data_IF_750941743533
#
_entry.id   IF_750941743533
#
_cell.length_a   1.000
_cell.length_b   1.000
_cell.length_c   1.000
_cell.angle_alpha   90.00
_cell.angle_beta   90.00
_cell.angle_gamma   90.00
#
_symmetry.space_group_name_H-M   'P 1'
#
loop_
_entity.id
_entity.type
_entity.pdbx_description
1 polymer ?
#
# COMPACT_ATOMS: atom_id res chain seq x y z
N UNK A 1 -18.28 5.75 14.95
CA UNK A 1 -17.34 5.46 14.33
C UNK A 1 -18.29 4.82 13.68
N UNK A 2 -17.87 4.18 12.43
CA UNK A 2 -19.02 3.71 11.65
C UNK A 2 -19.19 2.05 12.16
N UNK A 3 -20.21 1.31 11.57
CA UNK A 3 -19.83 -0.06 11.75
C UNK A 3 -19.02 -0.74 11.55
N UNK A 4 -18.02 -1.41 11.60
CA UNK A 4 -17.29 -2.26 10.86
C UNK A 4 -17.62 -2.81 10.12
N UNK A 5 -18.66 -3.38 9.97
CA UNK A 5 -19.49 -4.60 9.25
C UNK A 5 -20.33 -4.08 7.87
N UNK A 6 -20.92 -2.56 8.08
CA UNK A 6 -21.62 -1.66 7.32
C UNK A 6 -20.57 -0.44 6.29
N UNK A 7 -19.23 -0.75 6.73
CA UNK A 7 -18.18 0.07 5.69
C UNK A 7 -17.83 -1.86 4.89
N UNK A 8 -17.04 -2.59 5.58
CA UNK A 8 -16.96 -4.03 5.21
C UNK A 8 -18.12 -4.31 3.50
N UNK A 9 -19.22 -4.50 4.02
CA UNK A 9 -20.62 -4.54 3.09
C UNK A 9 -20.25 -3.79 1.44
N UNK A 10 -20.01 -2.24 2.05
CA UNK A 10 -19.54 -1.66 1.11
C UNK A 10 -18.48 -1.45 -0.15
N UNK A 11 -17.68 -1.72 0.63
CA UNK A 11 -16.49 -2.53 0.10
C UNK A 11 -16.59 -3.77 -1.13
N UNK A 12 -17.05 -4.65 -0.46
CA UNK A 12 -17.53 -5.76 -1.13
C UNK A 12 -17.93 -5.59 -2.45
N UNK A 13 -19.72 -4.82 -1.98
CA UNK A 13 -20.49 -4.47 -3.05
C UNK A 13 -19.93 -3.76 -3.75
N UNK A 14 -19.12 -2.77 -3.51
CA UNK A 14 -18.18 -1.97 -4.90
C UNK A 14 -17.73 -3.03 -5.40
N UNK A 15 -16.94 -4.49 -5.15
CA UNK A 15 -15.94 -5.19 -4.99
C UNK A 15 -16.39 -6.19 -6.36
N UNK A 16 -17.57 -6.47 -6.33
CA UNK A 16 -18.37 -7.31 -7.27
C UNK A 16 -18.62 -6.73 -8.54
N UNK A 17 -17.83 -5.24 -8.51
CA UNK A 17 -17.97 -4.90 -9.61
C UNK A 17 -16.55 -4.81 -10.79
N UNK A 18 -15.53 -6.10 -9.96
CA UNK A 18 -14.41 -5.64 -10.37
C UNK A 18 -14.00 -7.63 -10.75
N UNK A 19 -13.86 -7.94 -11.68
CA UNK A 19 -13.65 -9.17 -11.87
C UNK A 19 -12.55 -9.71 -11.23
N UNK A 20 -12.21 -11.24 -10.35
CA UNK A 20 -11.46 -11.47 -9.58
C UNK A 20 -11.04 -11.09 -8.26
N UNK A 21 -12.26 -9.87 -7.68
CA UNK A 21 -12.31 -9.05 -6.41
C UNK A 21 -12.48 -10.83 -5.72
N UNK A 22 -11.64 -10.24 -4.38
CA UNK A 22 -11.94 -11.69 -3.35
C UNK A 22 -12.26 -10.99 -1.80
N UNK A 23 -13.34 -11.20 -1.44
CA UNK A 23 -13.44 -10.87 0.66
C UNK A 23 -12.33 -10.37 0.82
N UNK A 24 -11.17 -11.40 0.87
CA UNK A 24 -10.25 -10.94 1.62
C UNK A 24 -9.49 -9.42 1.09
N UNK A 25 -9.62 -9.09 0.10
CA UNK A 25 -9.50 -7.80 -0.61
C UNK A 25 -10.05 -6.48 0.31
N UNK A 26 -11.70 -6.91 0.62
CA UNK A 26 -12.03 -5.86 1.51
C UNK A 26 -12.14 -5.67 2.74
N UNK A 27 -11.89 -7.30 3.73
CA UNK A 27 -11.54 -7.12 5.07
C UNK A 27 -9.82 -6.28 5.03
N UNK A 28 -8.97 -7.08 4.81
CA UNK A 28 -7.83 -6.34 4.70
C UNK A 28 -7.90 -4.91 4.46
N UNK A 29 -8.65 -4.57 3.65
CA UNK A 29 -8.58 -3.13 3.15
C UNK A 29 -9.12 -2.08 4.05
N UNK A 30 -10.45 -2.67 4.79
CA UNK A 30 -11.18 -2.22 5.85
C UNK A 30 -10.22 -2.24 7.11
N UNK A 31 -9.30 -3.53 7.59
CA UNK A 31 -8.81 -3.54 8.57
C UNK A 31 -7.63 -2.38 8.91
N UNK A 32 -6.68 -2.17 7.83
CA UNK A 32 -5.98 -1.73 7.37
C UNK A 32 -6.01 -0.07 7.26
N UNK A 33 -7.19 0.45 6.65
CA UNK A 33 -7.77 1.66 6.66
C UNK A 33 -7.89 2.34 7.86
N UNK A 34 -8.74 1.32 8.61
CA UNK A 34 -9.40 1.54 9.82
C UNK A 34 -7.99 1.95 11.16
N UNK A 35 -7.10 0.90 10.98
CA UNK A 35 -5.82 1.38 11.71
C UNK A 35 -5.41 2.36 11.54
N UNK A 36 -4.91 3.19 10.16
CA UNK A 36 -4.55 4.26 10.02
C UNK A 36 -5.42 5.32 10.85
N UNK A 37 -6.54 5.43 10.28
CA UNK A 37 -7.87 6.22 10.64
C UNK A 37 -7.84 6.37 12.04
N UNK A 38 -7.45 5.57 12.97
CA UNK A 38 -7.61 5.45 14.22
C UNK A 38 -5.93 5.83 14.78
N UNK A 39 -5.08 5.90 14.00
CA UNK A 39 -3.75 6.64 14.82
C UNK A 39 -3.73 8.22 14.42
N UNK A 40 -4.98 8.42 13.24
CA UNK A 40 -5.11 10.15 13.00
C UNK A 40 -5.80 10.71 13.51
N UNK A 41 -6.79 9.98 14.04
CA UNK A 41 -8.25 10.97 14.22
C UNK A 41 -7.88 11.87 15.04
N UNK A 42 -7.37 12.35 16.08
CA UNK A 42 -7.27 13.27 16.67
C UNK A 42 -6.85 14.61 15.82
N UNK A 43 -5.92 14.70 15.13
CA UNK A 43 -5.53 15.42 13.91
C UNK A 43 -5.94 15.59 13.32
N UNK A 44 -7.14 14.70 12.45
CA UNK A 44 -8.19 14.85 11.39
C UNK A 44 -9.31 15.65 12.17
N UNK A 45 -9.80 15.42 13.41
CA UNK A 45 -10.79 16.42 14.40
C UNK A 45 -10.16 17.74 14.40
N UNK A 46 -8.88 17.62 14.13
CA UNK A 46 -8.04 19.07 14.69
C UNK A 46 -8.25 19.86 13.13
N UNK A 47 -7.74 18.99 12.20
CA UNK A 47 -8.12 19.88 10.98
C UNK A 47 -9.45 19.89 10.19
N UNK A 48 -10.62 19.44 10.75
CA UNK A 48 -11.79 19.10 10.12
C UNK A 48 -12.60 20.78 10.05
N UNK A 49 -12.42 21.71 11.63
CA UNK A 49 -12.55 23.18 11.53
C UNK A 49 -12.01 23.59 10.21
N UNK A 50 -10.96 23.73 9.47
CA UNK A 50 -10.47 24.32 8.68
C UNK A 50 -10.31 23.68 7.21
N UNK A 51 -10.64 22.72 7.22
CA UNK A 51 -11.48 21.59 5.85
C UNK A 51 -12.26 21.50 5.30
N UNK A 52 -13.61 21.28 6.82
CA UNK A 52 -14.86 21.27 6.05
C UNK A 52 -15.22 19.44 6.23
N UNK A 53 -13.85 18.91 6.66
CA UNK A 53 -13.67 17.39 6.14
C UNK A 53 -14.05 16.41 7.34
N UNK A 54 -15.29 15.87 7.78
CA UNK A 54 -15.48 15.11 8.94
C UNK A 54 -14.81 13.71 9.20
N UNK A 55 -13.76 13.87 10.48
CA UNK A 55 -13.04 12.30 10.31
C UNK A 55 -13.91 11.30 10.20
N UNK A 56 -15.51 10.97 10.70
CA UNK A 56 -16.74 10.14 10.53
C UNK A 56 -17.33 10.09 9.47
N UNK A 57 -17.01 11.22 8.19
CA UNK A 57 -18.09 10.98 7.30
C UNK A 57 -17.77 9.88 6.35
N UNK A 58 -18.80 8.58 6.29
CA UNK A 58 -18.83 7.71 5.95
C UNK A 58 -18.25 7.66 4.62
N UNK A 59 -18.92 8.28 3.73
CA UNK A 59 -18.50 8.42 2.22
C UNK A 59 -16.93 8.90 1.79
N UNK A 60 -16.56 9.15 2.59
CA UNK A 60 -14.88 9.35 2.72
C UNK A 60 -14.11 8.09 3.15
N UNK A 61 -14.73 7.68 3.79
CA UNK A 61 -14.40 6.69 4.71
C UNK A 61 -14.47 5.42 4.02
N UNK A 62 -15.46 4.94 3.26
CA UNK A 62 -15.79 4.04 2.15
C UNK A 62 -15.26 4.06 0.76
N UNK A 63 -14.83 5.43 0.25
CA UNK A 63 -13.96 5.75 -0.93
C UNK A 63 -12.31 5.33 -0.53
N UNK A 64 -12.06 5.78 1.00
CA UNK A 64 -10.71 5.30 0.80
C UNK A 64 -10.31 3.54 1.50
N UNK A 65 -11.59 3.08 1.66
CA UNK A 65 -11.10 1.68 2.15
C UNK A 65 -10.97 1.18 0.71
N UNK A 66 -12.24 0.98 -0.82
CA UNK A 66 -12.19 1.00 -1.67
C UNK A 66 -10.51 1.38 -2.28
N UNK A 67 -10.16 2.57 -1.91
CA UNK A 67 -8.88 2.66 -2.89
C UNK A 67 -7.78 1.42 -2.40
N UNK A 68 -7.78 1.39 -0.94
CA UNK A 68 -7.14 0.39 -0.27
C UNK A 68 -7.24 -1.17 -0.75
N UNK A 69 -8.33 -1.75 -0.95
CA UNK A 69 -8.93 -2.56 -0.98
C UNK A 69 -8.46 -3.04 -3.14
N UNK A 70 -8.41 -1.97 -3.52
CA UNK A 70 -8.05 -2.00 -5.29
C UNK A 70 -6.38 -1.87 -5.05
N UNK A 71 -5.78 -1.42 -4.51
CA UNK A 71 -4.62 -1.96 -3.90
C UNK A 71 -4.19 -2.97 -3.77
N UNK A 72 -4.61 -3.82 -3.01
CA UNK A 72 -4.73 -5.27 -2.69
C UNK A 72 -5.28 -6.26 -3.76
N UNK A 73 -5.96 -5.57 -4.14
CA UNK A 73 -6.71 -6.63 -5.94
C UNK A 73 -5.95 -6.44 -7.12
N UNK A 74 -5.07 -5.59 -7.35
CA UNK A 74 -3.86 -5.33 -8.06
C UNK A 74 -3.19 -5.98 -8.25
N UNK A 75 -2.43 -6.20 -6.54
CA UNK A 75 -1.53 -6.78 -6.21
C UNK A 75 -1.30 -8.37 -6.47
N UNK A 76 -2.77 -8.75 -6.29
CA UNK A 76 -3.18 -9.92 -6.71
C UNK A 76 -3.33 -10.79 -7.77
N UNK A 77 -3.79 -9.65 -8.44
CA UNK A 77 -3.83 -9.80 -10.19
C UNK A 77 -2.62 -9.74 -11.39
N UNK A 78 -1.43 -8.71 -10.21
CA UNK A 78 -0.01 -9.46 -11.16
C UNK A 78 0.45 -10.50 -10.80
N UNK A 79 -0.24 -11.13 -9.53
CA UNK A 79 0.86 -12.31 -8.38
C UNK A 79 0.16 -13.68 -9.11
N UNK A 80 -1.60 -13.80 -8.97
CA UNK A 80 -1.95 -14.68 -9.24
C UNK A 80 -2.56 -15.29 -10.28
N UNK A 81 -2.14 -13.59 -11.29
CA UNK A 81 -3.39 -13.64 -12.66
C UNK A 81 -4.44 -14.22 -12.81
N UNK A 82 -5.14 -13.73 -11.28
CA UNK A 82 -6.61 -13.76 -11.53
C UNK A 82 -7.71 -12.90 -12.55
N UNK A 83 -7.07 -12.20 -13.38
CA UNK A 83 -7.69 -11.59 -14.52
C UNK A 83 -6.28 -12.30 -15.75
N UNK A 84 -6.84 -12.16 -16.73
CA UNK A 84 -5.98 -12.00 -17.93
C UNK A 84 -4.86 -11.04 -18.30
N UNK A 85 -3.46 -10.81 -19.25
CA UNK A 85 -2.99 -9.86 -19.36
C UNK A 85 -3.73 -8.70 -20.63
N UNK A 86 -4.42 -8.84 -21.17
CA UNK A 86 -5.15 -8.37 -22.03
C UNK A 86 -6.21 -7.26 -21.02
N UNK A 87 -6.73 -8.19 -20.12
CA UNK A 87 -7.83 -7.51 -18.78
C UNK A 87 -7.03 -6.52 -17.88
N UNK A 88 -5.76 -6.93 -17.41
CA UNK A 88 -4.74 -6.18 -16.88
C UNK A 88 -4.33 -5.01 -17.34
N UNK A 89 -4.16 -5.05 -18.26
CA UNK A 89 -3.84 -3.74 -19.03
C UNK A 89 -5.18 -2.97 -19.42
N UNK A 90 -5.87 -3.44 -19.81
CA UNK A 90 -7.28 -2.12 -19.45
C UNK A 90 -7.52 -1.52 -18.41
N UNK A 91 -7.61 -2.38 -17.64
CA UNK A 91 -7.96 -2.10 -15.94
C UNK A 91 -6.92 -0.75 -16.04
N UNK A 92 -5.37 -1.10 -15.76
CA UNK A 92 -4.22 -0.22 -15.48
C UNK A 92 -4.70 0.94 -16.52
N UNK A 93 -4.86 0.79 -17.40
CA UNK A 93 -5.31 2.17 -18.71
C UNK A 93 -6.47 2.61 -18.02
N UNK A 94 -7.39 2.15 -17.52
CA UNK A 94 -8.51 2.77 -16.90
C UNK A 94 -8.12 3.55 -15.67
N UNK A 95 -7.53 3.02 -14.72
CA UNK A 95 -7.51 3.56 -13.34
C UNK A 95 -6.40 4.45 -13.29
N UNK A 96 -5.44 4.75 -14.63
CA UNK A 96 -3.96 5.66 -14.72
C UNK A 96 -4.37 6.74 -15.35
N UNK A 97 -5.66 6.69 -16.26
CA UNK A 97 -5.89 7.69 -17.58
C UNK A 97 -7.61 8.18 -17.24
N UNK A 98 -8.11 7.84 -16.09
CA UNK A 98 -9.76 8.49 -15.40
C UNK A 98 -10.36 7.73 -16.60
N UNK A 99 -10.40 6.78 -17.52
CA UNK A 99 -11.50 6.30 -18.27
C UNK A 99 -12.30 5.28 -17.84
N UNK A 100 -13.17 5.05 -18.57
CA UNK A 100 -14.37 3.68 -18.49
C UNK A 100 -13.21 2.34 -18.66
N UNK A 101 -13.06 1.53 -18.32
CA UNK A 101 -12.32 0.39 -18.68
C UNK A 101 -13.13 0.04 -20.00
N UNK A 102 -12.05 -0.28 -20.95
CA UNK A 102 -12.61 -0.63 -22.06
C UNK A 102 -13.25 -2.23 -22.35
N UNK A 103 -13.12 -2.99 -21.34
CA UNK A 103 -13.12 -4.13 -21.56
C UNK A 103 -14.51 -4.45 -20.24
N UNK A 104 -15.68 -5.18 -20.37
CA UNK A 104 -16.78 -5.48 -19.15
C UNK A 104 -16.01 -6.65 -18.06
N UNK A 105 -16.77 -5.99 -16.76
CA UNK A 105 -16.51 -7.10 -15.44
C UNK A 105 -15.71 -5.86 -14.94
N UNK A 106 -15.36 -4.35 -15.02
CA UNK A 106 -14.44 -3.55 -14.53
C UNK A 106 -15.05 -2.11 -13.92
N UNK A 107 -16.96 -2.43 -13.84
CA UNK A 107 -17.22 -0.73 -14.08
C UNK A 107 -17.09 -0.47 -12.53
N UNK A 108 -16.55 -0.89 -11.77
CA UNK A 108 -15.86 -0.93 -10.47
C UNK A 108 -15.05 0.29 -10.62
N UNK A 109 -13.88 0.11 -11.36
CA UNK A 109 -12.90 1.11 -12.08
C UNK A 109 -13.05 2.84 -12.30
N UNK A 110 -14.50 2.88 -13.06
CA UNK A 110 -15.20 4.55 -13.36
C UNK A 110 -15.73 4.54 -11.65
N UNK A 111 -16.51 4.26 -11.41
CA UNK A 111 -17.16 4.19 -9.91
C UNK A 111 -16.23 4.75 -9.17
N UNK A 112 -14.93 4.12 -9.13
CA UNK A 112 -14.31 4.82 -7.90
C UNK A 112 -13.25 5.94 -8.24
N UNK A 113 -12.87 6.42 -9.36
CA UNK A 113 -12.37 7.07 -10.19
C UNK A 113 -13.46 7.86 -9.77
N UNK A 114 -14.51 8.19 -10.84
CA UNK A 114 -15.46 9.13 -10.68
C UNK A 114 -15.87 9.85 -9.01
N UNK A 115 -15.99 9.04 -8.35
CA UNK A 115 -16.09 8.98 -6.91
C UNK A 115 -14.81 9.56 -6.43
N UNK A 116 -13.27 9.36 -6.45
CA UNK A 116 -12.31 10.11 -6.10
C UNK A 116 -12.53 11.61 -6.88
N UNK A 117 -12.65 11.43 -7.60
CA UNK A 117 -12.72 13.02 -8.72
C UNK A 117 -13.60 14.02 -7.93
N UNK A 118 -14.65 13.58 -7.53
CA UNK A 118 -15.76 14.20 -6.99
C UNK A 118 -15.40 14.76 -5.92
N UNK A 119 -14.95 13.58 -4.81
CA UNK A 119 -14.40 14.06 -3.24
C UNK A 119 -13.55 15.08 -3.12
N UNK A 120 -12.81 15.21 -4.61
CA UNK A 120 -11.42 15.66 -3.86
C UNK A 120 -11.47 17.06 -3.38
N UNK A 121 -10.84 17.12 -1.92
CA UNK A 121 -10.70 18.31 -1.47
C UNK A 121 -9.65 19.24 -2.58
N UNK A 122 -8.71 18.64 -2.97
CA UNK A 122 -7.87 19.36 -4.06
C UNK A 122 -7.83 18.28 -5.16
N UNK A 123 -8.06 19.06 -6.41
CA UNK A 123 -7.69 18.32 -7.48
C UNK A 123 -6.50 18.14 -8.37
N UNK A 124 -5.36 18.75 -7.21
CA UNK A 124 -3.87 18.26 -7.81
C UNK A 124 -3.72 16.80 -7.50
N UNK A 125 -4.46 16.95 -5.76
CA UNK A 125 -4.19 15.20 -5.56
C UNK A 125 -5.12 14.26 -6.22
N UNK A 126 -5.97 14.45 -7.04
CA UNK A 126 -6.77 13.50 -7.79
C UNK A 126 -5.84 13.46 -8.90
N UNK A 127 -4.99 14.08 -9.42
CA UNK A 127 -4.21 13.75 -11.02
C UNK A 127 -2.64 13.08 -9.95
N UNK A 128 -2.41 13.70 -9.35
CA UNK A 128 -1.17 12.85 -8.00
C UNK A 128 -1.58 11.07 -7.84
N UNK A 129 -2.78 11.19 -7.55
CA UNK A 129 -3.02 9.61 -7.29
C UNK A 129 -3.37 8.93 -8.57
N UNK A 130 -3.63 9.27 -9.32
CA UNK A 130 -3.31 8.69 -10.83
C UNK A 130 -2.61 8.42 -11.32
N UNK A 131 -1.68 9.24 -10.97
CA UNK A 131 0.47 9.22 -11.23
C UNK A 131 0.72 8.09 -10.61
N UNK A 132 0.55 7.97 -9.36
CA UNK A 132 0.86 7.08 -8.35
C UNK A 132 0.47 5.53 -8.74
N UNK A 133 -0.69 5.49 -9.23
CA UNK A 133 -1.46 4.76 -9.64
C UNK A 133 -1.16 3.93 -10.76
N UNK A 134 0.02 4.65 -11.51
CA UNK A 134 0.64 4.58 -12.75
C UNK A 134 1.93 4.04 -12.54
N UNK A 135 2.47 4.74 -11.65
CA UNK A 135 4.06 4.08 -11.29
C UNK A 135 3.62 2.90 -10.37
N UNK A 136 2.52 2.55 -9.41
CA UNK A 136 2.02 1.64 -8.58
C UNK A 136 2.29 0.14 -9.63
N UNK A 137 1.12 0.29 -10.93
CA UNK A 137 1.00 -0.74 -11.68
C UNK A 137 2.29 -1.19 -12.06
N UNK A 138 2.96 0.20 -12.65
CA UNK A 138 4.15 -0.14 -13.72
C UNK A 138 5.48 -1.34 -12.56
N UNK A 139 5.52 -0.76 -11.43
CA UNK A 139 6.21 -1.16 -10.37
C UNK A 139 5.80 -2.81 -10.09
N UNK A 140 4.93 -3.33 -10.06
CA UNK A 140 4.43 -4.71 -9.90
C UNK A 140 4.60 -5.63 -11.17
N UNK A 141 4.45 -4.61 -12.28
CA UNK A 141 4.63 -5.29 -13.35
C UNK A 141 6.24 -5.81 -13.46
N UNK A 142 6.82 -4.72 -13.30
CA UNK A 142 8.65 -5.27 -13.57
C UNK A 142 9.04 -5.76 -12.68
N UNK A 143 8.86 -6.25 -11.05
CA UNK A 143 8.86 -7.13 -10.09
C UNK A 143 8.46 -8.41 -11.00
N UNK A 144 7.77 -8.59 -11.15
CA UNK A 144 7.17 -10.04 -11.61
C UNK A 144 8.05 -10.33 -13.04
N UNK A 145 8.35 -9.09 -14.11
CA UNK A 145 9.06 -9.62 -15.20
C UNK A 145 10.40 -9.73 -14.91
N UNK A 146 11.18 -9.59 -13.47
CA UNK A 146 12.71 -9.46 -13.03
C UNK A 146 12.46 -11.01 -12.72
N UNK A 147 11.23 -11.40 -11.24
CA UNK A 147 11.32 -12.84 -11.21
C UNK A 147 11.64 -13.76 -12.12
N UNK A 148 11.06 -13.58 -13.63
CA UNK A 148 11.05 -15.00 -14.48
C UNK A 148 12.36 -14.48 -15.19
N UNK A 149 12.96 -13.44 -15.20
CA UNK A 149 14.09 -12.61 -15.96
C UNK A 149 15.04 -13.47 -15.85
N UNK A 150 16.25 -13.60 -17.26
CA UNK A 150 17.72 -14.41 -16.97
C UNK A 150 18.91 -13.43 -16.13
N UNK A 151 18.93 -12.02 -16.33
CA UNK A 151 19.53 -11.25 -15.41
C UNK A 151 18.50 -10.54 -14.22
N UNK A 152 19.11 -10.57 -13.18
CA UNK A 152 18.64 -10.22 -11.76
C UNK A 152 18.64 -8.93 -11.49
N UNK A 153 17.73 -7.98 -11.12
CA UNK A 153 18.70 -6.71 -10.61
C UNK A 153 19.16 -6.72 -9.84
N UNK A 154 19.98 -5.39 -9.19
CA UNK A 154 20.69 -4.61 -8.24
C UNK A 154 19.95 -4.84 -7.47
N UNK A 155 20.58 -4.66 -6.14
CA UNK A 155 19.63 -3.90 -5.03
C UNK A 155 19.21 -2.44 -4.84
N UNK A 156 19.92 -2.12 -5.54
CA UNK A 156 19.59 -0.42 -5.95
C UNK A 156 17.99 -0.39 -6.80
N UNK A 157 18.35 -1.54 -8.12
CA UNK A 157 17.32 -1.26 -9.03
C UNK A 157 15.93 -1.92 -8.38
N UNK A 158 16.13 -2.97 -7.39
CA UNK A 158 15.06 -3.75 -6.53
C UNK A 158 14.02 -2.52 -5.56
N UNK A 159 15.25 -1.86 -4.96
CA UNK A 159 14.44 -1.36 -4.02
C UNK A 159 14.09 0.22 -4.28
N UNK A 160 14.23 0.44 -5.31
CA UNK A 160 14.03 1.33 -6.54
C UNK A 160 12.69 1.40 -6.81
N UNK A 161 12.00 0.21 -7.21
CA UNK A 161 11.11 -0.41 -7.21
C UNK A 161 9.71 -0.64 -6.41
N UNK A 162 10.66 -1.40 -5.24
CA UNK A 162 10.09 -1.44 -4.06
C UNK A 162 9.21 -0.42 -3.64
N UNK A 163 9.66 0.94 -3.95
CA UNK A 163 9.28 1.80 -3.07
C UNK A 163 8.04 2.75 -3.62
N UNK A 164 7.49 2.01 -5.28
CA UNK A 164 6.49 2.38 -5.84
C UNK A 164 5.45 1.26 -5.79
N UNK A 165 6.05 -0.13 -5.32
CA UNK A 165 5.40 -1.40 -5.22
C UNK A 165 4.55 -1.64 -4.04
N UNK A 166 5.18 -0.99 -2.93
CA UNK A 166 4.91 -0.91 -1.53
C UNK A 166 3.75 0.16 -1.03
N UNK A 167 3.40 1.22 -2.31
CA UNK A 167 1.92 2.28 -2.50
C UNK A 167 1.86 2.94 -1.67
N UNK A 168 2.53 3.07 -0.67
CA UNK A 168 2.35 4.16 0.54
C UNK A 168 2.37 5.75 -0.16
N UNK A 169 3.07 5.72 -1.27
CA UNK A 169 2.59 7.49 -2.09
C UNK A 169 1.01 7.48 -2.28
N UNK A 170 0.21 5.87 -3.09
CA UNK A 170 -0.98 5.98 -2.91
C UNK A 170 -2.17 5.99 -1.71
N UNK A 171 -1.48 5.91 -1.13
CA UNK A 171 -2.53 5.71 0.59
C UNK A 171 -2.03 7.37 1.33
N UNK A 172 -1.18 7.94 1.31
CA UNK A 172 -1.12 9.01 1.37
C UNK A 172 -2.08 10.33 0.83
N UNK A 173 -2.04 10.15 -0.78
CA UNK A 173 -1.99 11.08 -1.85
C UNK A 173 -3.94 10.33 -1.54
N UNK A 174 -4.28 9.50 -1.42
CA UNK A 174 -5.92 8.98 -1.12
C UNK A 174 -6.27 9.97 0.13
N UNK A 175 -5.94 10.04 0.96
CA UNK A 175 -6.33 10.68 2.20
C UNK A 175 -5.49 12.24 1.68
N UNK A 176 -4.86 12.58 1.78
CA UNK A 176 -4.76 14.19 0.98
C UNK A 176 -5.67 13.99 0.26
N UNK A 177 -6.15 13.66 -0.94
CA UNK A 177 -7.36 13.97 -1.66
C UNK A 177 -8.63 14.04 -0.59
N UNK A 178 -9.07 13.16 0.50
CA UNK A 178 -9.97 13.09 0.49
C UNK A 178 -10.28 14.13 2.34
N UNK A 179 -9.49 13.88 2.35
CA UNK A 179 -9.54 15.30 4.17
C UNK A 179 -8.99 16.49 4.22
N UNK A 180 -7.97 16.89 2.29
CA UNK A 180 -7.45 17.81 2.55
C UNK A 180 -6.42 18.09 2.94
N UNK A 181 -5.24 17.29 3.27
CA UNK A 181 -3.60 17.46 3.76
C UNK A 181 -3.05 17.90 3.36
N UNK A 182 -2.80 18.66 1.87
CA UNK A 182 -2.09 19.48 1.53
C UNK A 182 -0.91 18.79 0.87
N UNK A 183 -1.64 17.72 0.46
CA UNK A 183 0.16 16.86 0.03
C UNK A 183 0.74 17.13 -1.35
N UNK A 184 -0.03 18.20 -2.37
CA UNK A 184 0.36 18.90 -3.30
C UNK A 184 1.09 19.61 -2.85
N UNK A 185 1.08 20.63 -2.11
CA UNK A 185 1.56 21.98 -1.59
C UNK A 185 3.20 21.32 -0.84
N UNK A 186 2.95 20.56 -0.06
CA UNK A 186 4.21 19.67 0.85
C UNK A 186 4.64 18.99 -0.14
N UNK A 187 4.17 19.05 -1.30
CA UNK A 187 5.34 17.77 -2.37
C UNK A 187 6.41 18.77 -3.31
N UNK A 188 6.26 19.96 -2.94
CA UNK A 188 7.24 21.32 -3.72
C UNK A 188 8.28 21.24 -2.66
N UNK A 189 8.47 20.72 -1.48
CA UNK A 189 9.40 20.61 0.03
C UNK A 189 10.14 19.43 -0.66
N UNK A 190 11.49 19.67 -0.54
CA UNK A 190 12.52 18.60 -0.96
C UNK A 190 12.71 17.57 0.24
N UNK A 191 12.47 17.98 1.21
CA UNK A 191 12.16 17.08 2.37
C UNK A 191 10.71 16.16 2.49
N UNK A 192 10.01 17.02 2.29
CA UNK A 192 8.77 16.12 2.06
C UNK A 192 9.09 14.93 1.24
N UNK A 193 9.36 15.24 0.19
CA UNK A 193 9.19 13.84 -0.93
C UNK A 193 10.47 13.05 -0.82
N UNK A 194 11.27 13.48 0.26
CA UNK A 194 12.38 12.74 0.58
C UNK A 194 12.34 11.97 2.26
N UNK A 195 10.78 12.19 2.73
CA UNK A 195 10.73 11.38 3.46
C UNK A 195 9.77 10.00 3.09
N UNK A 196 8.89 10.52 2.33
CA UNK A 196 7.82 9.76 1.18
C UNK A 196 8.72 8.57 0.57
N UNK A 197 9.68 9.05 0.18
CA UNK A 197 10.92 7.87 -0.14
C UNK A 197 11.15 6.63 0.96
N UNK A 198 11.65 7.70 2.03
CA UNK A 198 12.40 7.34 3.24
C UNK A 198 11.15 5.87 3.95
N UNK A 199 10.22 6.49 3.87
CA UNK A 199 8.52 5.69 4.56
C UNK A 199 7.93 4.33 3.60
N UNK A 200 8.09 4.51 2.64
CA UNK A 200 7.96 3.63 1.51
C UNK A 200 9.04 2.52 1.65
N UNK A 201 10.69 3.07 1.49
CA UNK A 201 11.48 2.27 1.43
C UNK A 201 11.51 1.24 3.14
N UNK A 202 11.21 1.70 4.05
CA UNK A 202 10.76 1.46 5.46
C UNK A 202 9.52 0.22 5.31
N UNK A 203 8.62 0.71 4.77
CA UNK A 203 7.85 -0.42 4.46
C UNK A 203 8.08 -1.69 3.63
N UNK A 204 8.80 -1.66 2.79
CA UNK A 204 8.87 -2.46 1.49
C UNK A 204 9.98 -3.29 2.03
N UNK A 205 11.24 -2.71 3.08
CA UNK A 205 12.40 -3.27 3.44
C UNK A 205 11.01 -4.54 4.63
N UNK A 206 10.52 -3.82 5.60
CA UNK A 206 9.71 -4.37 6.73
C UNK A 206 8.89 -5.73 6.10
N UNK A 207 7.81 -5.24 5.02
CA UNK A 207 7.33 -6.45 3.91
C UNK A 207 8.27 -7.36 3.73
N UNK A 208 9.17 -7.37 3.33
CA UNK A 208 10.27 -8.32 2.69
C UNK A 208 10.74 -9.25 3.94
N UNK A 209 11.03 -8.69 4.99
CA UNK A 209 11.15 -9.40 6.27
C UNK A 209 10.60 -10.46 7.08
N UNK A 210 9.56 -9.76 6.24
CA UNK A 210 8.27 -10.59 7.15
C UNK A 210 7.89 -11.72 6.03
N UNK A 211 7.73 -11.68 4.84
CA UNK A 211 7.23 -12.65 3.80
C UNK A 211 7.60 -13.34 3.40
N UNK A 212 9.16 -13.32 3.50
CA UNK A 212 10.46 -13.84 3.48
C UNK A 212 10.19 -15.61 3.62
N UNK A 213 9.41 -16.06 4.79
CA UNK A 213 9.59 -17.42 4.50
C UNK A 213 8.06 -17.73 3.58
N UNK A 214 7.24 -17.20 3.85
CA UNK A 214 5.99 -17.35 3.01
C UNK A 214 6.96 -17.36 1.04
N UNK A 215 7.22 -16.38 1.27
CA UNK A 215 7.81 -16.06 -0.30
C UNK A 215 8.98 -17.21 -1.03
N UNK A 216 10.22 -17.71 0.06
CA UNK A 216 10.89 -18.93 -0.22
C UNK A 216 9.89 -20.34 -0.33
N UNK A 217 8.98 -20.43 0.33
CA UNK A 217 8.38 -21.56 0.14
C UNK A 217 7.42 -21.55 -1.19
N UNK A 218 6.74 -20.39 -1.51
CA UNK A 218 6.19 -20.53 -2.52
C UNK A 218 6.87 -20.48 -3.81
N UNK A 219 8.27 -20.57 -3.70
CA UNK A 219 9.33 -20.29 -4.84
C UNK A 219 9.11 -18.40 -5.50
N UNK A 220 8.89 -17.59 -4.61
CA UNK A 220 8.79 -16.34 -5.27
C UNK A 220 10.25 -15.69 -5.28
N UNK A 221 10.69 -15.36 -6.54
CA UNK A 221 11.60 -14.38 -6.26
C UNK A 221 11.68 -12.80 -6.09
N UNK A 222 10.36 -12.13 -6.64
CA UNK A 222 10.89 -11.07 -5.94
C UNK A 222 10.96 -10.04 -4.57
N UNK A 223 11.45 -10.61 -3.78
CA UNK A 223 12.09 -10.06 -2.26
C UNK A 223 13.08 -10.05 -2.15
N UNK A 224 13.66 -8.93 -1.37
CA UNK A 224 14.98 -8.56 -1.71
C UNK A 224 15.99 -9.46 -0.68
N UNK A 225 15.61 -10.19 0.57
CA UNK A 225 16.18 -11.37 0.91
C UNK A 225 16.14 -12.24 -0.08
N UNK A 226 15.67 -12.73 -0.90
CA UNK A 226 15.91 -13.79 -2.10
C UNK A 226 16.74 -13.37 -3.05
N UNK A 227 16.22 -12.44 -3.56
CA UNK A 227 17.43 -11.82 -4.84
C UNK A 227 19.07 -11.61 -4.35
N UNK A 228 18.66 -11.19 -3.06
CA UNK A 228 21.04 -10.70 -2.31
C UNK A 228 21.23 -12.03 -1.80
N UNK A 229 20.22 -13.04 -1.02
CA UNK A 229 20.80 -14.27 -1.01
C UNK A 229 21.28 -15.39 -2.73
N UNK A 230 20.33 -15.32 -3.19
CA UNK A 230 20.91 -15.69 -4.67
C UNK A 230 21.68 -15.40 -5.81
N UNK A 231 22.15 -14.05 -5.15
CA UNK A 231 23.29 -13.37 -6.16
C UNK A 231 25.00 -13.08 -4.73
N UNK A 232 24.39 -13.52 -3.92
CA UNK A 232 25.62 -13.30 -2.66
C UNK A 232 25.61 -14.36 -1.60
N UNK A 233 25.43 -15.72 -1.71
CA UNK A 233 25.30 -16.88 -1.09
C UNK A 233 25.97 -16.40 0.47
N UNK A 234 27.26 -16.26 0.35
CA UNK A 234 27.73 -16.09 1.56
C UNK A 234 27.69 -14.83 2.22
N UNK A 235 26.60 -13.82 2.00
CA UNK A 235 26.34 -12.57 2.66
C UNK A 235 25.22 -12.66 3.68
N UNK A 236 25.57 -12.21 4.70
CA UNK A 236 24.58 -12.41 6.00
C UNK A 236 23.43 -11.34 5.78
N UNK A 237 22.76 -11.58 5.15
CA UNK A 237 21.89 -10.94 4.10
C UNK A 237 20.61 -10.04 4.78
N UNK A 238 20.15 -11.33 5.91
CA UNK A 238 19.03 -10.81 6.82
C UNK A 238 19.80 -9.63 7.88
N UNK A 239 20.65 -9.72 8.08
CA UNK A 239 21.34 -8.55 8.96
C UNK A 239 21.64 -7.22 8.24
N UNK A 240 22.31 -7.45 7.34
CA UNK A 240 22.13 -6.36 6.15
C UNK A 240 21.11 -5.76 5.80
N UNK A 241 19.76 -6.51 5.78
CA UNK A 241 18.31 -5.56 5.43
C UNK A 241 17.90 -5.06 7.02
N UNK A 242 17.91 -5.46 7.84
CA UNK A 242 17.22 -4.95 9.13
C UNK A 242 18.40 -3.57 9.30
N UNK A 243 19.88 -4.07 9.07
CA UNK A 243 20.78 -2.85 9.29
C UNK A 243 20.00 -1.88 8.48
N UNK A 244 19.79 -1.64 7.26
CA UNK A 244 19.21 -0.56 5.92
C UNK A 244 18.01 -0.40 6.67
N UNK A 245 17.30 -0.91 6.91
CA UNK A 245 15.80 -1.07 7.84
C UNK A 245 16.33 0.13 8.84
N UNK A 246 17.12 -0.35 10.02
CA UNK A 246 17.57 1.02 11.18
C UNK A 246 18.08 2.12 10.33
N UNK A 247 18.75 2.31 9.45
CA UNK A 247 19.38 3.36 8.21
C UNK A 247 18.35 4.32 8.00
N UNK A 248 17.26 3.42 7.03
CA UNK A 248 16.44 4.14 7.14
C UNK A 248 15.61 4.93 7.73
N UNK A 249 15.32 4.23 8.89
CA UNK A 249 13.88 4.66 9.68
C UNK A 249 15.18 5.87 11.15
N UNK A 250 16.38 5.72 10.88
CA UNK A 250 17.16 7.03 11.15
C UNK A 250 17.61 8.47 10.70
N UNK A 251 17.40 8.07 9.23
CA UNK A 251 17.09 9.11 8.50
C UNK A 251 15.78 9.86 8.60
N UNK A 252 15.01 8.75 8.19
CA UNK A 252 13.29 9.73 8.43
C UNK A 252 13.51 9.89 9.85
N UNK A 253 13.65 9.60 11.05
CA UNK A 253 13.63 10.27 12.44
C UNK A 253 13.69 11.54 12.10
N UNK A 254 15.37 12.09 11.55
CA UNK A 254 16.03 13.19 11.53
C UNK A 254 15.09 14.02 10.67
N UNK A 255 14.75 13.95 9.67
CA UNK A 255 14.24 14.67 8.63
C UNK A 255 12.86 15.03 8.80
N UNK A 256 12.14 14.39 9.34
CA UNK A 256 10.57 14.50 10.53
C UNK A 256 10.91 15.81 11.82
N UNK A 257 12.35 15.48 12.55
CA UNK A 257 12.39 16.12 13.78
C UNK A 257 12.94 17.40 13.16
N UNK A 258 13.64 17.31 12.06
CA UNK A 258 14.14 18.86 11.79
C UNK A 258 12.68 19.94 10.75
N UNK A 259 12.06 19.21 10.23
CA UNK A 259 11.17 19.72 9.00
C UNK A 259 9.48 20.09 9.70
N UNK A 260 9.26 19.56 10.95
CA UNK A 260 8.39 19.51 11.31
C UNK A 260 7.29 19.92 10.72
N UNK A 261 6.48 18.91 9.27
CA UNK A 261 5.51 18.47 8.76
C UNK A 261 3.77 19.12 9.61
N UNK A 262 3.20 19.83 9.14
CA UNK A 262 1.93 20.39 9.89
C UNK A 262 1.30 19.15 10.03
N UNK A 263 0.23 18.79 11.15
CA UNK A 263 -0.31 17.37 11.33
C UNK A 263 -1.63 17.19 9.74
N UNK A 264 -1.77 16.33 9.97
CA UNK A 264 -1.44 15.11 10.86
C UNK A 264 -0.24 14.34 9.75
N UNK A 265 0.82 14.71 9.18
CA UNK A 265 1.74 14.02 8.48
C UNK A 265 3.17 13.38 9.52
N UNK A 266 3.19 13.83 10.86
CA UNK A 266 3.77 13.41 11.83
C UNK A 266 2.95 12.17 11.91
N UNK A 267 2.07 12.10 12.85
CA UNK A 267 1.45 11.35 13.41
C UNK A 267 0.83 9.91 12.19
N UNK A 268 0.81 10.65 10.51
CA UNK A 268 0.24 9.44 9.66
C UNK A 268 1.40 8.45 9.34
N UNK A 269 2.53 9.44 9.32
CA UNK A 269 4.63 8.92 8.44
C UNK A 269 4.70 7.42 10.09
N UNK A 270 4.52 7.91 11.29
CA UNK A 270 4.52 6.91 12.58
C UNK A 270 3.84 5.73 12.58
N UNK A 271 2.18 6.02 11.82
CA UNK A 271 1.69 5.07 12.07
C UNK A 271 1.60 3.55 11.07
N UNK A 272 2.48 4.24 9.58
CA UNK A 272 3.13 3.54 8.56
C UNK A 272 4.01 2.75 8.69
N UNK A 273 5.16 3.44 9.89
CA UNK A 273 6.21 3.01 9.91
C UNK A 273 5.81 1.59 10.96
N UNK A 274 5.08 1.58 11.80
CA UNK A 274 4.15 0.99 13.01
C UNK A 274 3.42 -0.08 12.76
N UNK A 275 3.30 -0.04 11.22
CA UNK A 275 1.71 -0.72 10.87
C UNK A 275 2.10 -2.50 10.59
N UNK A 276 3.40 -2.74 10.58
CA UNK A 276 3.71 -4.01 10.98
C UNK A 276 4.31 -5.08 11.77
N UNK A 277 4.17 -4.10 13.04
CA UNK A 277 3.76 -4.93 14.30
C UNK A 277 3.11 -4.59 14.66
N UNK A 278 1.79 -4.14 13.96
CA UNK A 278 0.32 -4.29 14.58
C UNK A 278 -0.79 -4.86 13.73
N UNK A 279 -0.59 -4.72 12.59
CA UNK A 279 -1.27 -5.17 11.38
C UNK A 279 -1.22 -7.00 11.22
N UNK A 280 0.24 -6.74 10.38
CA UNK A 280 0.72 -7.91 9.65
C UNK A 280 1.09 -9.23 11.04
N UNK A 281 1.19 -9.00 11.93
CA UNK A 281 1.10 -10.37 12.99
C UNK A 281 -0.30 -10.44 13.54
N UNK A 282 -1.59 -9.99 13.18
CA UNK A 282 -2.69 -10.45 13.36
C UNK A 282 -3.72 -10.57 11.99
N UNK A 283 -2.49 -10.87 10.98
CA UNK A 283 -3.46 -10.81 9.65
C UNK A 283 -4.23 -12.25 9.55
N UNK A 284 -5.47 -12.41 8.88
CA UNK A 284 -6.13 -13.87 8.97
C UNK A 284 -5.48 -15.46 8.32
N UNK A 285 -5.24 -14.41 7.39
CA UNK A 285 -4.48 -15.17 6.51
C UNK A 285 -3.05 -14.67 5.60
N UNK A 286 -3.44 -13.51 4.78
CA UNK A 286 -2.50 -13.00 3.86
C UNK A 286 -0.95 -13.07 4.13
N UNK A 287 -0.09 -13.00 5.84
CA UNK A 287 0.38 -12.38 6.04
C UNK A 287 1.01 -12.77 7.38
N UNK A 288 0.00 -14.27 7.68
CA UNK A 288 0.17 -15.53 8.67
C UNK A 288 1.31 -16.57 8.23
N UNK A 289 2.34 -16.21 9.08
CA UNK A 289 3.50 -17.61 8.42
C UNK A 289 2.91 -18.73 9.67
N UNK A 290 2.58 -19.46 9.44
CA UNK A 290 2.18 -20.90 9.77
C UNK A 290 3.31 -21.51 10.39
N UNK A 291 4.36 -21.49 10.12
CA UNK A 291 5.53 -21.89 11.17
C UNK A 291 5.38 -21.97 12.36
N UNK A 292 4.46 -21.26 12.81
CA UNK A 292 3.96 -21.98 14.68
C UNK A 292 3.14 -23.20 14.49
N UNK A 293 2.89 -23.90 13.47
CA UNK A 293 2.51 -25.49 13.76
C UNK A 293 2.55 -26.57 13.69
N UNK A 294 3.68 -26.98 14.46
CA UNK A 294 4.35 -28.29 14.64
C UNK A 294 5.34 -28.46 16.41
N UNK A 295 3.98 -28.40 16.91
CA UNK A 295 4.02 -29.10 18.30
C UNK A 295 3.30 -29.98 18.80
N UNK A 296 3.44 -31.36 17.88
CA UNK A 296 2.68 -32.45 18.32
C UNK A 296 3.69 -32.74 19.41
N UNK A 297 3.31 -32.19 20.51
CA UNK A 297 3.93 -33.66 21.97
C UNK A 297 2.90 -34.35 21.64
N UNK A 298 2.96 -35.64 21.07
CA UNK A 298 2.69 -37.13 21.75
C UNK A 298 2.69 -36.89 23.44
N UNK A 299 2.32 -36.65 23.61
CA UNK A 299 2.31 -38.09 25.02
C UNK A 299 0.63 -38.80 25.20
N UNK A 300 1.46 -39.57 25.32
CA UNK A 300 0.03 -41.10 25.79
C UNK A 300 -0.40 -41.46 26.89
#
# INVERSE_FOLDING_TARGET
MIQTEGALQQVLEWGRSLTGFADEHAVEAVRGGKYILQCIDPSLRDISVRTGRDPQDETLIVAFYRELALLFWLDDCNDLGLITPEQLAAVERALGQDVPCALPGFEGCATLRGSLAALAYDCRDYAQLLDDTRYYCAALRAGRAQAQGAERWSYTEYLHNGVDSIAYANVFCCMSLLWGLDMATLRARPAFRQVLRLISAIGRLQNDLHGREKDRSGGEADNAAILLSQRYPAMPVVEFLNDELAGHTRMLHRVMAEECFPAPWGPLIEAMAALRAQYYQTSTSRYRNDAAGECQCAQA
#
